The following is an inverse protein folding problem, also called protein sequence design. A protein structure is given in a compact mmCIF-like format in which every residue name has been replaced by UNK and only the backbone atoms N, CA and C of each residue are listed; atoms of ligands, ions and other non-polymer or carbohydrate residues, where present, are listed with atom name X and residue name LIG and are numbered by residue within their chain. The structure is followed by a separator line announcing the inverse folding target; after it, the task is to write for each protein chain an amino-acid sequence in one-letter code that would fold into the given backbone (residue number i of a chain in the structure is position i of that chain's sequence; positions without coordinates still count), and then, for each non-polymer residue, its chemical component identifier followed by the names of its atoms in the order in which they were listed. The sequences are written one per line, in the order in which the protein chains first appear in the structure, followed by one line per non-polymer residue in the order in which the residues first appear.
data_IF_158283561680
#
_entry.id   IF_158283561680
#
_cell.length_a   1.000
_cell.length_b   1.000
_cell.length_c   1.000
_cell.angle_alpha   90.00
_cell.angle_beta   90.00
_cell.angle_gamma   90.00
#
_symmetry.space_group_name_H-M   'P 1'
#
loop_
_entity.id
_entity.type
_entity.pdbx_description
1 polymer ?
#
# COMPACT_ATOMS: atom_id res chain seq x y z
N UNK A 1 19.64 6.06 16.51
CA UNK A 1 18.14 5.93 15.89
C UNK A 1 17.77 5.19 14.99
N UNK A 2 17.11 4.14 14.86
CA UNK A 2 16.75 2.86 13.77
C UNK A 2 15.30 3.70 13.26
N UNK A 3 15.16 4.26 12.54
CA UNK A 3 13.55 4.34 11.88
C UNK A 3 13.31 3.17 10.46
N UNK A 4 12.38 2.51 11.02
CA UNK A 4 12.25 1.19 10.14
C UNK A 4 10.81 1.46 9.62
N UNK A 5 10.67 1.59 8.19
CA UNK A 5 9.79 1.27 7.36
C UNK A 5 9.66 -0.17 7.16
N UNK A 6 7.88 -0.58 6.32
CA UNK A 6 7.41 -1.77 5.30
C UNK A 6 7.57 -1.50 4.13
N UNK A 7 8.07 -0.13 3.43
CA UNK A 7 8.21 0.37 2.03
C UNK A 7 9.20 0.95 1.89
N UNK A 8 9.99 0.70 0.38
CA UNK A 8 11.18 1.71 -0.07
C UNK A 8 10.69 2.75 -0.40
N UNK A 9 9.47 3.33 -0.67
CA UNK A 9 8.90 4.55 -0.89
C UNK A 9 8.98 5.64 -0.14
N UNK A 10 8.47 4.60 1.52
CA UNK A 10 8.28 5.85 2.47
C UNK A 10 9.39 5.75 3.23
N UNK A 11 10.21 4.95 3.25
CA UNK A 11 12.06 4.87 3.86
C UNK A 11 12.75 5.87 3.15
N UNK A 12 12.38 6.01 1.64
CA UNK A 12 13.06 7.43 0.88
C UNK A 12 12.45 8.57 1.36
N UNK A 13 11.29 8.86 1.74
CA UNK A 13 10.58 10.30 1.65
C UNK A 13 11.14 10.21 3.24
N UNK A 14 11.19 9.69 4.00
CA UNK A 14 11.52 9.90 5.32
C UNK A 14 12.46 10.22 5.64
N UNK A 15 13.42 9.46 5.22
CA UNK A 15 15.17 9.67 4.48
C UNK A 15 15.27 11.17 4.45
N UNK A 16 14.79 11.54 2.88
CA UNK A 16 14.85 13.03 2.52
C UNK A 16 14.40 14.42 3.44
N UNK A 17 13.44 13.90 4.30
CA UNK A 17 12.90 14.67 5.69
C UNK A 17 13.53 14.93 6.61
N UNK A 18 14.62 14.10 6.92
CA UNK A 18 15.35 13.94 7.77
C UNK A 18 16.96 14.08 7.51
N UNK A 19 17.12 14.27 6.59
CA UNK A 19 18.50 14.57 5.83
C UNK A 19 18.26 16.51 5.61
N UNK A 20 17.34 16.50 4.79
CA UNK A 20 16.70 18.03 5.13
C UNK A 20 17.18 18.75 6.33
N UNK A 21 16.38 18.30 7.79
CA UNK A 21 16.61 18.64 8.77
C UNK A 21 18.05 18.24 9.82
N UNK A 22 19.14 17.80 8.74
CA UNK A 22 20.19 17.87 9.22
C UNK A 22 21.19 18.31 10.49
N UNK A 23 20.85 20.04 10.53
CA UNK A 23 21.49 20.74 11.11
C UNK A 23 20.83 20.74 12.50
N UNK A 24 19.82 20.44 12.72
CA UNK A 24 18.66 19.93 13.79
C UNK A 24 19.28 18.44 14.48
N UNK A 25 19.46 17.96 13.79
CA UNK A 25 19.90 16.26 13.94
C UNK A 25 21.46 16.65 14.23
N UNK A 26 22.24 17.62 13.90
CA UNK A 26 23.58 17.62 14.56
C UNK A 26 24.06 16.71 13.63
N UNK A 27 24.00 15.86 12.49
CA UNK A 27 24.10 14.63 12.21
C UNK A 27 23.63 14.25 10.49
N UNK A 28 24.52 13.70 10.11
CA UNK A 28 23.79 12.99 8.78
C UNK A 28 23.48 12.00 8.90
N UNK A 29 21.71 12.06 8.57
CA UNK A 29 21.30 10.60 8.89
C UNK A 29 21.83 9.48 7.42
N UNK A 30 21.76 8.25 7.22
CA UNK A 30 22.50 7.24 6.80
C UNK A 30 21.00 6.09 6.53
N UNK A 31 20.98 6.15 4.91
CA UNK A 31 20.26 5.29 4.53
C UNK A 31 20.36 4.06 4.24
N UNK A 32 20.26 2.23 4.42
CA UNK A 32 20.59 1.16 4.26
C UNK A 32 20.71 0.74 3.08
N UNK A 33 21.57 0.62 2.57
CA UNK A 33 21.00 -0.32 1.47
C UNK A 33 20.76 -1.74 1.10
N UNK A 34 22.08 -2.55 2.02
CA UNK A 34 21.67 -3.91 1.79
C UNK A 34 21.97 -4.59 3.62
N UNK A 35 21.89 -5.52 3.82
CA UNK A 35 21.82 -6.30 5.18
C UNK A 35 23.50 -6.22 5.90
N UNK A 36 24.78 -6.42 5.48
CA UNK A 36 26.22 -6.07 5.65
C UNK A 36 26.05 -4.81 5.84
N UNK A 37 25.42 -3.70 5.75
CA UNK A 37 25.77 -1.73 5.76
C UNK A 37 25.14 -1.46 7.16
N UNK A 38 23.90 -2.52 7.48
CA UNK A 38 22.74 -2.44 8.56
C UNK A 38 23.59 -2.97 9.48
N UNK A 39 24.68 -4.10 9.64
CA UNK A 39 25.26 -4.72 10.44
C UNK A 39 26.30 -4.21 10.86
N UNK A 40 27.15 -3.37 10.05
CA UNK A 40 27.88 -2.66 10.27
C UNK A 40 27.56 -1.50 11.05
N UNK A 41 26.71 -0.45 10.62
CA UNK A 41 26.29 0.87 11.10
C UNK A 41 25.69 0.24 12.47
N UNK A 42 25.04 -1.35 12.81
CA UNK A 42 24.50 -0.81 14.48
C UNK A 42 25.65 -1.45 15.32
N UNK A 43 27.08 -1.74 14.75
CA UNK A 43 28.20 -1.84 15.52
C UNK A 43 28.84 -0.72 16.22
N UNK A 44 28.46 0.30 15.78
CA UNK A 44 29.00 1.31 15.98
C UNK A 44 28.57 1.90 17.80
N UNK A 45 29.40 1.91 18.31
CA UNK A 45 29.44 1.88 19.80
C UNK A 45 28.50 3.44 20.25
N UNK A 46 28.28 4.53 19.42
CA UNK A 46 27.18 5.33 19.68
C UNK A 46 27.10 6.19 18.61
N UNK A 47 25.85 7.32 18.57
CA UNK A 47 24.95 7.97 17.67
C UNK A 47 25.15 7.30 16.13
N UNK A 48 24.12 7.98 15.55
CA UNK A 48 23.56 8.16 14.14
C UNK A 48 22.12 8.03 14.25
N UNK A 49 22.14 8.59 13.43
CA UNK A 49 20.32 7.84 12.79
C UNK A 49 19.97 7.06 11.19
N UNK A 50 19.66 6.11 11.35
CA UNK A 50 19.75 4.80 10.47
C UNK A 50 18.35 4.84 9.75
N UNK A 51 17.76 4.79 8.39
CA UNK A 51 16.64 3.96 8.23
C UNK A 51 17.12 2.94 7.18
N UNK A 52 16.21 2.56 7.25
CA UNK A 52 16.26 1.09 6.90
C UNK A 52 14.53 0.33 6.78
N UNK A 53 14.34 -0.35 5.89
CA UNK A 53 13.00 -1.34 5.50
C UNK A 53 12.99 -2.54 6.85
N UNK A 54 11.79 -2.63 6.81
CA UNK A 54 12.05 -3.80 7.67
C UNK A 54 12.34 -5.42 7.18
N UNK A 55 12.25 -5.27 5.98
CA UNK A 55 12.63 -7.00 4.95
C UNK A 55 14.47 -7.08 5.39
N UNK A 56 15.13 -6.12 5.88
CA UNK A 56 16.45 -6.08 5.94
C UNK A 56 16.85 -7.15 7.16
N UNK A 57 15.77 -6.93 7.92
CA UNK A 57 15.91 -7.99 9.37
C UNK A 57 15.21 -9.56 9.02
N UNK A 58 14.90 -10.20 7.71
CA UNK A 58 14.91 -11.28 7.85
C UNK A 58 16.09 -11.59 7.66
N UNK A 59 15.93 -13.11 8.14
CA UNK A 59 17.12 -14.06 8.14
C UNK A 59 17.33 -14.40 6.77
N UNK A 60 18.75 -14.89 6.62
CA UNK A 60 19.02 -15.67 5.20
C UNK A 60 18.77 -17.01 5.61
N UNK A 61 18.54 -18.07 6.64
CA UNK A 61 17.95 -19.23 7.09
C UNK A 61 17.27 -19.32 7.88
N UNK A 62 16.21 -20.11 8.19
CA UNK A 62 15.43 -20.24 9.19
C UNK A 62 14.48 -19.08 10.18
N UNK A 63 14.50 -19.35 11.22
CA UNK A 63 13.62 -18.49 11.92
C UNK A 63 13.95 -17.66 13.16
N UNK A 64 15.23 -17.61 13.53
CA UNK A 64 16.22 -16.66 14.04
C UNK A 64 16.64 -16.17 13.28
N UNK A 65 16.57 -14.70 14.18
CA UNK A 65 17.73 -13.38 13.21
C UNK A 65 19.06 -13.46 14.53
N UNK A 66 20.08 -13.28 13.96
CA UNK A 66 21.19 -13.10 14.76
C UNK A 66 21.66 -11.43 15.38
N UNK A 67 21.79 -11.75 16.55
CA UNK A 67 21.79 -10.44 17.31
C UNK A 67 23.05 -9.22 16.69
N UNK A 68 22.55 -8.48 16.62
CA UNK A 68 23.18 -7.56 16.18
C UNK A 68 23.86 -6.16 17.15
N UNK A 69 22.81 -5.66 17.89
CA UNK A 69 23.32 -5.34 19.05
C UNK A 69 22.60 -5.57 20.51
N UNK A 70 23.36 -5.66 21.38
CA UNK A 70 22.48 -6.03 23.16
C UNK A 70 22.38 -4.22 23.34
N UNK A 71 22.76 -3.23 23.10
CA UNK A 71 22.81 -2.21 23.47
C UNK A 71 21.26 -1.35 23.92
N UNK A 72 21.06 -1.03 25.14
CA UNK A 72 20.31 -0.10 25.42
C UNK A 72 19.88 1.60 25.01
N UNK A 73 20.94 1.83 24.33
CA UNK A 73 20.95 3.12 24.12
C UNK A 73 20.25 3.46 22.66
N UNK A 74 19.84 2.31 22.30
CA UNK A 74 19.08 2.28 20.87
C UNK A 74 17.86 2.63 20.92
N UNK A 75 17.21 3.69 19.86
CA UNK A 75 15.52 3.77 20.35
C UNK A 75 15.42 3.15 18.85
N UNK A 76 14.85 2.69 18.28
CA UNK A 76 13.38 1.71 16.91
C UNK A 76 12.32 2.62 17.08
N UNK A 77 12.51 3.74 15.94
CA UNK A 77 10.91 4.06 15.37
C UNK A 77 10.68 3.41 14.23
N UNK A 78 9.48 2.34 14.64
CA UNK A 78 8.58 1.88 13.41
C UNK A 78 7.54 2.66 13.00
N UNK A 79 7.76 2.29 11.71
CA UNK A 79 6.46 3.45 10.79
C UNK A 79 5.49 2.14 10.05
N UNK A 80 4.14 2.28 10.33
CA UNK A 80 3.58 0.83 9.44
C UNK A 80 4.19 -0.56 9.68
N UNK A 81 4.42 -0.64 10.71
CA UNK A 81 5.67 -1.82 10.70
C UNK A 81 4.35 -2.94 10.81
N UNK A 82 3.67 -3.36 9.91
CA UNK A 82 2.53 -4.37 10.50
C UNK A 82 3.17 -5.83 10.17
N UNK A 83 2.85 -6.86 11.36
CA UNK A 83 3.11 -8.04 11.58
C UNK A 83 2.36 -9.04 10.25
N UNK A 84 3.09 -9.08 9.23
CA UNK A 84 2.55 -10.16 7.96
C UNK A 84 2.36 -11.42 8.53
N UNK A 85 1.53 -11.98 8.18
CA UNK A 85 1.45 -13.31 7.68
C UNK A 85 2.17 -13.67 6.63
N UNK A 86 3.19 -14.56 7.00
CA UNK A 86 4.17 -15.18 5.97
C UNK A 86 2.81 -16.16 5.16
N UNK A 87 2.74 -15.93 3.74
CA UNK A 87 2.13 -16.48 3.24
C UNK A 87 3.72 -17.65 2.17
N UNK A 88 3.50 -18.31 1.74
CA UNK A 88 4.08 -19.34 1.03
C UNK A 88 3.49 -18.87 -0.52
N UNK A 89 4.71 -19.41 -1.95
CA UNK A 89 4.52 -18.31 -2.94
C UNK A 89 3.13 -18.74 -3.46
N UNK A 90 2.87 -19.62 -3.07
CA UNK A 90 1.17 -20.23 -3.57
C UNK A 90 0.49 -19.23 -2.63
N UNK A 91 0.39 -19.13 -1.60
CA UNK A 91 -0.19 -18.09 -0.81
C UNK A 91 -1.16 -18.52 0.45
N UNK A 92 -0.73 -20.01 0.52
CA UNK A 92 -1.33 -21.16 1.56
C UNK A 92 -0.51 -20.80 2.91
N UNK A 93 -1.43 -20.72 3.42
CA UNK A 93 -1.04 -20.63 5.16
C UNK A 93 -0.49 -22.22 5.72
N UNK A 94 0.81 -22.04 6.02
CA UNK A 94 1.19 -23.19 6.22
C UNK A 94 0.73 -23.78 7.17
N UNK A 95 0.60 -24.68 7.46
CA UNK A 95 -0.09 -25.35 8.92
C UNK A 95 0.58 -24.01 10.14
N UNK A 96 0.08 -24.43 11.26
CA UNK A 96 0.21 -23.71 12.36
C UNK A 96 1.79 -23.82 12.93
N UNK A 97 3.21 -23.52 11.87
CA UNK A 97 3.94 -23.21 12.40
C UNK A 97 3.67 -21.73 12.83
N UNK A 98 3.82 -21.36 13.91
CA UNK A 98 4.31 -19.73 14.37
C UNK A 98 5.32 -18.81 13.62
N UNK A 99 4.93 -18.80 12.33
CA UNK A 99 6.04 -17.97 11.77
C UNK A 99 6.01 -16.67 12.84
N UNK A 100 7.01 -16.24 13.05
CA UNK A 100 7.64 -15.30 13.79
C UNK A 100 7.49 -14.06 12.33
N UNK A 101 6.62 -13.08 12.69
CA UNK A 101 6.60 -11.88 12.10
C UNK A 101 7.71 -11.24 11.74
N UNK A 102 8.45 -10.07 11.09
CA UNK A 102 9.65 -9.42 11.45
C UNK A 102 9.79 -8.76 12.27
N UNK A 103 9.00 -8.45 13.23
CA UNK A 103 8.33 -7.77 14.68
C UNK A 103 9.38 -8.58 15.59
N UNK A 104 9.39 -9.48 15.19
CA UNK A 104 9.98 -10.77 15.87
C UNK A 104 11.80 -10.69 16.00
N UNK A 105 12.25 -10.75 14.81
CA UNK A 105 13.14 -10.63 13.94
C UNK A 105 14.11 -9.48 14.49
N UNK A 106 13.08 -8.47 14.11
CA UNK A 106 13.82 -7.01 14.67
C UNK A 106 14.04 -7.30 16.22
N UNK A 107 13.32 -8.01 17.49
CA UNK A 107 13.57 -7.71 18.40
C UNK A 107 14.66 -9.03 18.74
N UNK A 108 14.86 -9.57 18.21
CA UNK A 108 16.09 -11.05 18.08
C UNK A 108 16.92 -9.79 17.99
N UNK A 109 17.24 -9.40 16.52
CA UNK A 109 18.51 -8.38 16.16
C UNK A 109 18.97 -7.49 17.42
N UNK A 110 17.95 -6.58 18.03
CA UNK A 110 17.83 -5.84 19.13
C UNK A 110 17.28 -5.73 20.24
N UNK A 111 17.49 -6.99 21.26
CA UNK A 111 17.01 -7.33 21.86
C UNK A 111 16.40 -6.48 23.28
N UNK A 112 17.87 -5.35 23.54
CA UNK A 112 17.49 -4.62 24.69
C UNK A 112 17.25 -2.63 24.19
N UNK A 113 16.89 -2.79 23.04
CA UNK A 113 16.45 -1.18 22.54
C UNK A 113 14.93 -0.77 22.62
N UNK A 114 15.11 0.24 22.46
CA UNK A 114 13.55 1.11 23.12
C UNK A 114 12.77 1.10 21.65
N UNK A 115 11.57 0.60 21.57
CA UNK A 115 10.23 0.10 20.54
C UNK A 115 9.15 1.45 20.78
N UNK A 116 9.43 2.35 19.39
CA UNK A 116 7.97 3.27 19.37
C UNK A 116 7.61 2.84 18.04
N UNK A 117 6.22 2.48 18.24
CA UNK A 117 5.60 1.73 17.14
C UNK A 117 4.69 3.43 16.16
N UNK A 118 5.08 4.07 15.12
CA UNK A 118 3.53 4.72 14.77
C UNK A 118 2.61 4.11 13.65
N UNK A 119 1.80 4.28 13.87
CA UNK A 119 0.64 3.30 12.26
C UNK A 119 -0.36 4.28 12.44
N UNK A 120 -1.19 4.92 11.66
CA UNK A 120 -2.27 4.99 10.83
C UNK A 120 -3.39 4.10 11.03
N UNK A 121 -3.28 2.56 11.31
CA UNK A 121 -3.95 1.79 10.89
C UNK A 121 -4.08 0.48 12.22
N UNK A 122 -3.87 1.16 13.50
CA UNK A 122 -3.55 -0.06 14.36
C UNK A 122 -4.69 -1.40 14.74
N UNK A 123 -3.97 -2.47 14.61
CA UNK A 123 -4.98 -3.89 14.34
C UNK A 123 -5.10 -4.34 15.74
N UNK A 124 -6.37 -4.82 16.25
CA UNK A 124 -6.79 -5.40 17.39
C UNK A 124 -7.59 -6.69 16.64
N UNK A 125 -7.22 -7.38 16.61
CA UNK A 125 -7.70 -8.40 16.17
C UNK A 125 -6.91 -9.44 17.11
N UNK A 126 -7.70 -10.73 17.75
CA UNK A 126 -7.17 -11.90 18.52
C UNK A 126 -6.02 -12.40 18.35
N UNK A 127 -5.51 -12.80 16.97
CA UNK A 127 -4.40 -13.04 17.02
C UNK A 127 -3.65 -11.96 16.61
N UNK A 128 -3.72 -10.84 15.84
CA UNK A 128 -2.72 -9.75 15.11
C UNK A 128 -3.39 -8.79 16.29
N UNK A 129 -2.49 -8.10 16.68
CA UNK A 129 -2.85 -6.97 18.04
C UNK A 129 -1.04 -6.05 18.23
N UNK A 130 -1.28 -4.41 17.69
CA UNK A 130 -0.46 -3.90 17.93
C UNK A 130 -0.05 -3.60 18.94
N UNK A 131 -0.99 -3.66 20.45
CA UNK A 131 -0.25 -3.71 21.57
C UNK A 131 0.43 -4.66 21.94
N UNK A 132 0.28 -5.93 21.41
CA UNK A 132 1.24 -6.81 22.04
C UNK A 132 2.62 -6.68 21.39
N UNK A 133 2.78 -6.46 20.03
CA UNK A 133 4.14 -6.13 19.73
C UNK A 133 4.95 -4.64 20.66
N UNK A 134 4.22 -3.72 20.35
CA UNK A 134 4.66 -2.34 20.78
C UNK A 134 4.43 -1.82 22.55
N UNK A 135 3.18 -2.69 23.17
CA UNK A 135 2.28 -1.87 24.32
C UNK A 135 1.86 -1.12 24.14
N UNK A 136 1.04 -1.13 25.04
CA UNK A 136 0.27 0.32 25.60
C UNK A 136 0.04 1.76 24.69
N UNK A 137 -0.81 1.80 23.96
CA UNK A 137 -0.75 3.43 23.19
C UNK A 137 -0.42 4.59 24.16
N UNK A 138 0.56 5.00 23.54
CA UNK A 138 1.54 6.05 24.32
C UNK A 138 0.34 7.30 24.16
N UNK A 139 0.24 7.60 22.74
CA UNK A 139 -1.06 8.79 22.31
C UNK A 139 -1.68 8.44 21.04
N UNK A 140 -2.97 9.37 20.84
CA UNK A 140 -3.94 8.52 20.07
C UNK A 140 -4.57 9.98 19.44
N UNK A 141 -3.83 10.40 18.29
CA UNK A 141 -4.23 11.41 17.49
C UNK A 141 -4.97 10.97 16.03
N UNK A 142 -6.56 10.96 16.40
CA UNK A 142 -7.11 10.09 15.13
C UNK A 142 -7.84 11.17 14.09
N UNK A 143 -8.55 11.33 13.19
CA UNK A 143 -8.89 11.69 12.61
C UNK A 143 -10.17 12.53 12.35
N UNK A 144 -10.75 12.68 13.50
CA UNK A 144 -11.50 14.10 14.22
C UNK A 144 -10.88 15.01 14.95
N UNK A 145 -9.87 14.20 15.50
CA UNK A 145 -9.35 15.83 16.45
C UNK A 145 -8.08 16.44 15.56
N UNK A 146 -7.76 15.68 14.00
CA UNK A 146 -6.49 15.91 13.16
C UNK A 146 -7.52 17.49 12.67
N UNK A 147 -9.11 16.96 12.26
CA UNK A 147 -9.98 18.09 11.79
C UNK A 147 -9.95 19.32 12.53
N UNK A 148 -10.23 19.03 13.95
CA UNK A 148 -10.69 19.99 14.96
C UNK A 148 -9.02 21.00 15.19
N UNK A 149 -8.38 20.03 14.96
CA UNK A 149 -6.57 21.21 15.02
C UNK A 149 -6.49 21.89 13.40
N UNK A 150 -7.56 21.53 12.61
CA UNK A 150 -7.13 22.31 10.96
C UNK A 150 -5.51 21.20 10.78
N UNK A 151 -5.54 20.56 11.13
CA UNK A 151 -4.31 19.90 10.44
C UNK A 151 -4.83 18.99 9.32
N UNK A 152 -5.98 18.83 8.91
CA UNK A 152 -6.38 17.97 7.88
C UNK A 152 -8.03 18.34 7.51
N UNK A 153 -8.28 18.13 6.53
CA UNK A 153 -10.14 18.54 5.95
C UNK A 153 -10.99 17.27 6.72
N UNK A 154 -11.88 17.78 6.70
CA UNK A 154 -13.10 17.10 6.82
C UNK A 154 -13.34 15.92 5.78
N UNK A 155 -13.50 14.87 5.65
CA UNK A 155 -14.28 13.95 4.88
C UNK A 155 -15.05 13.66 4.54
N UNK A 156 -16.10 13.75 3.42
CA UNK A 156 -17.12 13.76 2.93
C UNK A 156 -17.58 12.38 1.87
N UNK A 157 -18.36 11.85 2.68
CA UNK A 157 -18.46 10.42 2.05
C UNK A 157 -19.95 10.32 1.29
N UNK A 158 -20.00 9.88 0.17
CA UNK A 158 -20.95 9.70 -0.92
C UNK A 158 -20.99 8.60 -0.98
N UNK A 159 -22.00 8.11 -0.94
CA UNK A 159 -21.94 6.62 -1.49
C UNK A 159 -22.59 6.63 -2.71
N UNK A 160 -22.29 6.51 -4.11
CA UNK A 160 -23.22 6.46 -4.88
C UNK A 160 -23.19 4.52 -5.70
N UNK A 161 -24.18 4.32 -5.27
CA UNK A 161 -24.40 2.71 -6.06
C UNK A 161 -24.62 3.02 -7.11
N UNK A 162 -23.66 2.56 -8.31
CA UNK A 162 -23.82 2.66 -9.87
C UNK A 162 -24.26 1.48 -9.98
N UNK A 163 -26.09 2.10 -10.34
CA UNK A 163 -27.06 1.38 -10.77
C UNK A 163 -26.30 0.64 -11.78
N UNK A 164 -25.45 -0.16 -11.87
CA UNK A 164 -25.48 -1.76 -12.51
C UNK A 164 -26.13 -2.80 -12.30
N UNK A 165 -26.97 -3.11 -12.83
CA UNK A 165 -27.50 -3.80 -12.57
C UNK A 165 -26.81 -4.96 -12.87
N UNK A 166 -26.48 -5.76 -11.81
CA UNK A 166 -25.83 -7.34 -12.60
C UNK A 166 -27.12 -7.90 -13.39
N UNK A 167 -27.23 -8.42 -14.56
CA UNK A 167 -28.08 -8.89 -15.26
C UNK A 167 -28.37 -10.31 -14.65
N UNK A 168 -29.66 -10.15 -14.29
CA UNK A 168 -29.79 -11.39 -13.77
C UNK A 168 -29.40 -12.78 -14.42
N UNK A 169 -28.37 -13.01 -15.44
CA UNK A 169 -27.27 -14.06 -15.70
C UNK A 169 -26.05 -13.65 -14.99
N UNK A 170 -25.70 -12.30 -15.04
CA UNK A 170 -24.68 -11.93 -13.84
C UNK A 170 -24.93 -12.45 -12.15
N UNK A 171 -26.15 -12.71 -11.99
CA UNK A 171 -26.55 -12.86 -10.21
C UNK A 171 -26.69 -14.35 -10.60
N UNK A 172 -27.30 -14.95 -11.29
CA UNK A 172 -27.08 -16.35 -11.52
C UNK A 172 -25.60 -16.90 -10.96
N UNK A 173 -24.85 -16.87 -12.13
CA UNK A 173 -23.51 -16.71 -12.59
C UNK A 173 -22.67 -16.90 -11.19
N UNK A 174 -22.92 -15.61 -10.21
CA UNK A 174 -22.05 -15.70 -9.31
C UNK A 174 -22.97 -16.40 -8.07
N UNK A 175 -24.14 -16.99 -7.88
CA UNK A 175 -24.95 -17.98 -6.94
C UNK A 175 -24.39 -19.16 -7.62
N UNK A 176 -23.86 -20.44 -8.84
CA UNK A 176 -23.57 -21.02 -9.26
C UNK A 176 -22.29 -20.96 -8.97
N UNK A 177 -21.34 -20.35 -9.17
CA UNK A 177 -20.01 -20.25 -8.55
C UNK A 177 -20.10 -20.60 -6.92
N UNK A 178 -20.96 -19.49 -5.81
CA UNK A 178 -20.74 -19.61 -5.15
C UNK A 178 -21.22 -21.27 -4.76
N UNK A 179 -22.61 -21.55 -5.22
CA UNK A 179 -22.55 -23.09 -5.25
C UNK A 179 -21.55 -24.30 -5.23
N UNK A 180 -20.89 -23.91 -6.70
CA UNK A 180 -19.97 -24.83 -6.88
C UNK A 180 -18.69 -24.48 -6.13
N UNK A 181 -18.13 -23.55 -5.32
CA UNK A 181 -16.85 -23.10 -4.64
C UNK A 181 -17.40 -24.19 -3.13
N UNK A 182 -18.66 -23.91 -2.94
CA UNK A 182 -18.74 -24.91 -1.72
C UNK A 182 -18.68 -26.13 -1.52
N UNK A 183 -18.89 -26.97 -3.29
CA UNK A 183 -18.93 -28.04 -2.87
C UNK A 183 -17.96 -28.89 -3.25
N UNK A 184 -16.53 -28.19 -3.94
CA UNK A 184 -15.79 -28.44 -4.32
C UNK A 184 -14.34 -28.46 -3.10
N UNK A 185 -13.51 -29.57 -2.85
CA UNK A 185 -12.11 -29.92 -1.55
C UNK A 185 -11.06 -28.88 -1.81
N UNK A 186 -11.51 -27.45 -1.88
CA UNK A 186 -10.86 -26.57 -2.47
C UNK A 186 -10.25 -25.54 -1.37
N UNK A 187 -9.25 -25.25 -1.35
CA UNK A 187 -8.31 -24.77 -0.42
C UNK A 187 -9.36 -22.91 -0.28
N UNK A 188 -9.19 -22.22 0.86
CA UNK A 188 -10.16 -21.20 1.20
C UNK A 188 -9.50 -19.73 0.43
N UNK A 189 -8.15 -20.06 0.36
CA UNK A 189 -7.29 -19.44 -0.83
C UNK A 189 -7.78 -19.33 -2.37
N UNK A 190 -7.76 -20.94 -2.78
CA UNK A 190 -8.03 -21.07 -4.68
C UNK A 190 -10.20 -20.61 -4.68
N UNK A 191 -10.50 -20.89 -3.61
CA UNK A 191 -11.90 -19.93 -3.55
C UNK A 191 -11.99 -18.62 -3.50
N UNK A 192 -11.06 -18.04 -2.56
CA UNK A 192 -11.03 -16.56 -2.60
C UNK A 192 -10.89 -16.27 -4.03
N UNK A 193 -9.45 -16.73 -4.83
CA UNK A 193 -8.85 -16.47 -6.06
C UNK A 193 -10.12 -16.85 -7.35
N UNK A 194 -11.04 -17.65 -7.08
CA UNK A 194 -11.50 -18.34 -8.03
C UNK A 194 -13.03 -16.57 -8.04
N UNK A 195 -13.65 -16.32 -6.65
CA UNK A 195 -14.40 -15.21 -6.44
C UNK A 195 -13.86 -14.25 -6.49
N UNK A 196 -12.81 -13.62 -6.42
CA UNK A 196 -12.00 -12.80 -7.57
C UNK A 196 -11.74 -12.59 -8.67
N UNK A 197 -11.91 -13.69 -9.29
CA UNK A 197 -11.81 -13.48 -10.86
C UNK A 197 -12.72 -13.41 -11.93
N UNK A 198 -13.31 -13.99 -11.14
CA UNK A 198 -14.73 -13.85 -11.62
C UNK A 198 -15.50 -12.48 -11.22
N UNK A 199 -15.87 -11.71 -9.77
CA UNK A 199 -15.77 -10.11 -9.56
C UNK A 199 -15.43 -9.46 -10.23
N UNK A 200 -13.68 -9.64 -10.92
CA UNK A 200 -12.97 -8.39 -12.16
C UNK A 200 -13.71 -8.85 -13.05
N UNK A 201 -14.01 -10.00 -14.14
CA UNK A 201 -14.74 -10.15 -15.09
C UNK A 201 -16.53 -9.59 -14.51
N UNK A 202 -16.81 -9.77 -14.10
CA UNK A 202 -18.11 -8.86 -14.19
C UNK A 202 -18.07 -7.61 -14.02
N UNK A 203 -17.12 -6.61 -12.95
CA UNK A 203 -16.84 -5.53 -12.94
C UNK A 203 -16.29 -4.72 -14.14
N UNK A 204 -15.49 -5.39 -14.50
CA UNK A 204 -14.48 -5.21 -15.85
C UNK A 204 -15.66 -5.52 -17.13
N UNK A 205 -16.75 -5.88 -17.04
CA UNK A 205 -17.90 -6.29 -18.30
C UNK A 205 -17.72 -4.63 -19.17
N UNK A 206 -17.78 -4.50 -20.37
CA UNK A 206 -17.47 -3.51 -21.33
C UNK A 206 -18.59 -2.68 -20.91
N UNK A 207 -19.90 -2.89 -21.13
CA UNK A 207 -20.90 -2.14 -20.54
C UNK A 207 -21.04 -1.15 -19.70
N UNK A 208 -20.68 -1.90 -18.69
CA UNK A 208 -20.08 -2.07 -16.94
C UNK A 208 -19.55 -0.75 -17.16
N UNK A 209 -18.19 -0.72 -17.49
CA UNK A 209 -17.25 0.14 -17.46
C UNK A 209 -17.61 1.86 -18.41
N UNK A 210 -18.06 1.17 -19.30
CA UNK A 210 -18.77 2.62 -20.31
C UNK A 210 -19.65 3.03 -19.31
N UNK A 211 -20.46 3.33 -18.59
CA UNK A 211 -21.97 2.97 -17.71
C UNK A 211 -20.75 4.08 -16.56
N UNK A 212 -19.92 3.20 -15.43
CA UNK A 212 -19.19 4.03 -15.02
C UNK A 212 -18.48 5.06 -15.58
N UNK A 213 -17.76 5.09 -16.80
CA UNK A 213 -17.50 6.24 -17.62
C UNK A 213 -17.70 7.28 -17.80
N UNK A 214 -19.38 7.13 -18.06
CA UNK A 214 -19.99 8.41 -18.20
C UNK A 214 -20.26 8.93 -16.76
N UNK A 215 -20.79 8.09 -16.14
CA UNK A 215 -20.95 8.89 -14.78
C UNK A 215 -19.82 9.20 -14.17
N UNK A 216 -19.05 8.93 -14.34
CA UNK A 216 -17.73 9.82 -13.57
C UNK A 216 -17.44 11.37 -14.07
N UNK A 217 -16.99 11.56 -15.68
CA UNK A 217 -17.20 12.22 -16.30
C UNK A 217 -18.47 13.49 -15.79
N UNK A 218 -19.70 12.79 -15.90
CA UNK A 218 -20.72 13.66 -15.34
C UNK A 218 -20.50 14.59 -14.31
N UNK A 219 -20.53 13.33 -13.37
CA UNK A 219 -20.01 13.99 -11.77
C UNK A 219 -18.76 14.61 -11.55
N UNK A 220 -17.67 14.62 -12.41
CA UNK A 220 -16.63 15.14 -12.08
C UNK A 220 -16.82 16.69 -13.18
N UNK A 221 -17.60 17.19 -14.25
CA UNK A 221 -17.85 18.12 -14.68
C UNK A 221 -18.73 19.35 -13.72
N UNK A 222 -19.56 18.07 -13.30
CA UNK A 222 -20.51 18.80 -12.67
C UNK A 222 -19.89 19.61 -11.11
N UNK A 223 -18.96 18.80 -10.43
CA UNK A 223 -18.27 19.20 -9.51
C UNK A 223 -16.99 20.55 -9.67
N UNK A 224 -16.56 20.52 -11.23
CA UNK A 224 -16.38 21.11 -11.62
C UNK A 224 -16.57 22.72 -11.71
N UNK A 225 -17.82 23.07 -11.64
CA UNK A 225 -18.60 24.25 -12.09
C UNK A 225 -18.50 25.02 -10.76
N UNK A 226 -18.65 23.57 -9.67
CA UNK A 226 -18.98 24.57 -8.31
C UNK A 226 -17.36 25.38 -7.74
N UNK A 227 -16.52 24.26 -7.80
CA UNK A 227 -14.94 24.57 -7.36
C UNK A 227 -14.06 23.35 -8.16
N UNK A 228 -12.95 24.64 -8.48
CA UNK A 228 -11.73 23.30 -9.04
C UNK A 228 -11.19 22.92 -8.08
N UNK A 229 -10.99 21.56 -8.41
CA UNK A 229 -10.15 19.91 -7.66
C UNK A 229 -9.61 19.18 -8.37
N UNK A 230 -8.96 18.38 -7.78
CA UNK A 230 -8.22 17.20 -8.55
C UNK A 230 -9.21 15.81 -8.40
N UNK A 231 -9.31 14.79 -8.83
CA UNK A 231 -9.95 13.45 -8.85
C UNK A 231 -9.04 12.58 -8.86
N UNK A 232 -8.95 11.28 -8.35
CA UNK A 232 -8.20 10.03 -8.25
C UNK A 232 -9.39 9.12 -8.25
N UNK A 233 -9.12 8.50 -9.52
CA UNK A 233 -9.95 6.77 -9.32
C UNK A 233 -9.35 5.83 -9.20
N UNK A 234 -9.80 5.22 -8.28
CA UNK A 234 -9.18 4.00 -7.42
C UNK A 234 -9.63 2.99 -8.10
N UNK A 235 -9.10 2.02 -9.30
CA UNK A 235 -9.70 0.72 -9.69
C UNK A 235 -9.36 -0.51 -9.00
N UNK A 236 -10.01 -1.65 -9.17
CA UNK A 236 -9.95 -3.38 -8.43
C UNK A 236 -8.61 -3.64 -9.38
N UNK A 237 -8.14 -3.31 -10.43
CA UNK A 237 -7.51 -3.90 -11.24
C UNK A 237 -6.96 -2.90 -12.09
N UNK A 238 -5.46 -3.27 -12.75
CA UNK A 238 -4.86 -2.37 -13.92
C UNK A 238 -5.79 -2.47 -14.80
N UNK A 239 -6.10 -3.79 -15.26
CA UNK A 239 -6.79 -3.94 -16.78
C UNK A 239 -8.13 -2.92 -16.86
N UNK A 240 -8.75 -2.66 -15.87
CA UNK A 240 -9.87 -1.96 -15.02
C UNK A 240 -9.31 -0.47 -15.42
N UNK A 241 -8.40 -0.35 -14.78
CA UNK A 241 -8.04 1.13 -14.66
C UNK A 241 -7.78 1.75 -16.23
N UNK A 242 -7.13 0.75 -17.07
CA UNK A 242 -6.69 0.75 -18.45
C UNK A 242 -7.94 1.14 -19.24
N UNK A 243 -8.72 0.12 -19.34
CA UNK A 243 -10.32 -0.28 -19.61
C UNK A 243 -11.16 1.32 -19.91
N UNK A 244 -11.10 1.59 -18.64
CA UNK A 244 -12.02 3.17 -17.66
C UNK A 244 -11.44 4.23 -18.52
N UNK A 245 -9.92 4.47 -18.64
CA UNK A 245 -9.21 5.13 -19.18
C UNK A 245 -9.86 5.23 -20.83
N UNK A 246 -9.68 4.54 -21.56
CA UNK A 246 -9.69 4.29 -23.00
C UNK A 246 -11.40 5.09 -23.22
N UNK A 247 -12.44 4.37 -22.40
CA UNK A 247 -13.37 4.76 -22.38
C UNK A 247 -14.24 6.63 -21.97
N UNK A 248 -12.98 6.68 -20.69
CA UNK A 248 -13.15 8.19 -20.31
C UNK A 248 -12.67 9.15 -21.47
N UNK A 249 -11.63 8.58 -22.30
CA UNK A 249 -10.84 9.51 -23.26
C UNK A 249 -11.65 9.16 -24.27
N UNK A 250 -12.65 8.56 -24.97
CA UNK A 250 -13.63 8.40 -25.85
C UNK A 250 -14.53 9.09 -25.43
N UNK A 251 -15.51 9.76 -24.42
CA UNK A 251 -16.31 10.72 -23.76
C UNK A 251 -15.41 12.51 -23.88
N UNK A 252 -13.90 12.46 -23.38
CA UNK A 252 -13.65 13.42 -23.37
C UNK A 252 -11.90 13.41 -24.02
N UNK A 253 -11.25 13.41 -25.46
CA UNK A 253 -11.12 13.11 -26.16
C UNK A 253 -9.55 14.21 -25.44
N UNK A 254 -9.94 14.86 -25.50
CA UNK A 254 -9.29 16.49 -25.39
C UNK A 254 -8.56 16.60 -23.56
N UNK A 255 -9.18 15.21 -23.18
CA UNK A 255 -8.41 15.17 -21.85
C UNK A 255 -6.97 14.46 -22.13
N UNK A 256 -6.97 13.62 -23.07
CA UNK A 256 -5.45 12.66 -23.69
C UNK A 256 -4.76 13.38 -24.49
N UNK A 257 -3.26 13.02 -23.69
CA UNK A 257 -2.37 13.94 -24.51
C UNK A 257 -1.14 12.66 -24.06
N UNK A 258 -0.38 11.92 -25.22
CA UNK A 258 0.40 11.16 -24.77
C UNK A 258 2.10 11.93 -23.78
N UNK A 259 2.04 13.04 -23.96
CA UNK A 259 2.99 13.62 -22.81
C UNK A 259 2.84 13.71 -21.69
N UNK A 260 3.32 13.13 -20.74
CA UNK A 260 3.48 13.05 -19.27
C UNK A 260 3.19 14.73 -18.63
N UNK A 261 3.08 15.85 -19.68
CA UNK A 261 3.45 16.97 -18.93
C UNK A 261 1.97 17.53 -19.50
N UNK A 262 1.16 17.07 -20.32
CA UNK A 262 -0.41 17.45 -20.56
C UNK A 262 -0.68 16.71 -20.32
N UNK A 263 -2.56 16.96 -21.27
CA UNK A 263 -3.48 16.30 -21.03
C UNK A 263 -4.16 16.01 -19.44
N UNK A 264 -5.58 15.44 -19.01
CA UNK A 264 -6.20 16.27 -17.96
C UNK A 264 -6.05 15.05 -17.17
N UNK A 265 -6.19 14.17 -18.21
CA UNK A 265 -6.41 12.35 -17.60
C UNK A 265 -5.15 11.90 -17.29
N UNK A 266 -4.44 11.09 -16.21
CA UNK A 266 -2.99 9.68 -16.90
C UNK A 266 -4.03 8.63 -15.74
N UNK A 267 -3.19 7.47 -16.45
CA UNK A 267 -3.25 6.37 -15.76
C UNK A 267 -1.44 5.71 -14.73
N UNK A 268 -2.19 5.40 -13.55
CA UNK A 268 -0.60 5.45 -12.57
C UNK A 268 -0.39 4.22 -12.44
N UNK A 269 0.21 3.48 -12.41
CA UNK A 269 0.12 1.31 -12.40
C UNK A 269 1.38 1.41 -12.67
N UNK A 270 2.01 -0.11 -11.82
CA UNK A 270 3.09 -0.68 -12.19
C UNK A 270 3.13 -1.34 -13.28
N UNK A 271 4.47 -1.60 -13.52
CA UNK A 271 4.90 -2.97 -14.98
C UNK A 271 4.63 -4.06 -14.13
N UNK A 272 4.45 -5.22 -15.22
CA UNK A 272 4.45 -6.57 -15.13
C UNK A 272 4.62 -7.35 -16.69
N UNK A 273 5.51 -8.03 -16.17
CA UNK A 273 5.98 -8.75 -17.68
C UNK A 273 4.76 -9.09 -18.55
N UNK A 274 3.65 -9.60 -18.09
CA UNK A 274 2.02 -10.14 -18.34
C UNK A 274 1.92 -9.58 -18.94
N UNK A 275 1.30 -7.77 -19.17
CA UNK A 275 0.52 -7.06 -19.34
C UNK A 275 0.55 -6.98 -20.96
N UNK A 276 -0.05 -6.70 -21.54
CA UNK A 276 -0.43 -6.74 -22.57
C UNK A 276 -0.63 -5.56 -23.21
N UNK A 277 -0.58 -4.75 -25.03
CA UNK A 277 -0.03 -3.95 -25.55
C UNK A 277 -1.06 -2.16 -25.02
N UNK A 278 -2.21 -2.95 -24.20
CA UNK A 278 -3.28 -1.37 -23.67
C UNK A 278 -2.49 -1.19 -22.53
N UNK A 279 -2.34 -2.41 -21.74
CA UNK A 279 -1.60 -1.81 -20.23
C UNK A 279 -0.42 -1.46 -20.60
N UNK A 280 0.64 -1.37 -21.16
CA UNK A 280 2.12 -1.78 -21.27
C UNK A 280 2.13 0.18 -22.20
N UNK A 281 1.23 0.39 -22.50
CA UNK A 281 1.12 1.70 -22.48
C UNK A 281 1.20 3.36 -21.62
N UNK A 282 0.28 2.50 -20.38
CA UNK A 282 0.52 3.42 -19.18
C UNK A 282 1.45 2.63 -18.23
N UNK A 283 2.59 2.30 -18.89
CA UNK A 283 3.92 1.41 -17.95
C UNK A 283 4.57 2.74 -17.57
N UNK A 284 5.24 3.34 -16.50
CA UNK A 284 5.73 4.26 -16.15
C UNK A 284 7.13 4.10 -15.06
N UNK A 285 8.20 4.90 -15.32
CA UNK A 285 9.31 4.70 -14.10
C UNK A 285 8.98 5.36 -12.96
N UNK A 286 9.83 5.21 -12.39
CA UNK A 286 9.55 5.68 -10.86
C UNK A 286 9.74 7.28 -11.16
N UNK A 287 10.67 7.64 -11.83
CA UNK A 287 11.10 9.29 -12.00
C UNK A 287 9.78 9.65 -12.89
N UNK A 288 9.10 9.29 -13.94
CA UNK A 288 8.07 9.56 -14.24
C UNK A 288 6.72 9.48 -13.58
N UNK A 289 6.65 8.59 -12.80
CA UNK A 289 5.35 8.91 -11.33
C UNK A 289 5.98 9.88 -10.31
N UNK A 290 7.31 10.39 -10.35
CA UNK A 290 7.53 11.49 -9.54
C UNK A 290 6.63 13.19 -10.20
N UNK A 291 7.31 12.94 -11.66
CA UNK A 291 6.99 13.78 -11.90
C UNK A 291 5.59 14.59 -12.49
N UNK A 292 4.50 13.35 -12.46
CA UNK A 292 3.04 13.34 -12.41
C UNK A 292 2.47 13.71 -11.17
N UNK A 293 3.32 13.45 -9.87
CA UNK A 293 2.79 13.50 -8.82
C UNK A 293 2.85 15.05 -8.24
N UNK A 294 4.10 15.79 -8.67
CA UNK A 294 4.23 17.36 -8.72
C UNK A 294 3.72 17.91 -9.99
N UNK A 295 3.03 17.43 -10.42
CA UNK A 295 1.97 17.98 -11.51
C UNK A 295 0.47 17.60 -11.19
N UNK A 296 -0.38 17.07 -10.96
CA UNK A 296 -1.29 16.35 -10.18
C UNK A 296 -1.03 17.00 -8.87
#
# INVERSE_FOLDING_TARGET
VVVITDRNDLDDQLFDTFAACKQLLRQEPKQVENRQQLKALLRVASGGVIFTTIQKFQPDEGNVYEELSNRRNIVVIADEAKTVDDKNADGEVIGKKTVYGFAKYLRDALPNATYLGFTGTPIEKTDVNTPAVFGHYVDIYDIAQAVEDGATVRIYYESRLARVALSEEGRKLIKELDDELDQDELTDTQKAKAKWTQMEALIGSERRIQNIARDIVSHFEARQEVFTGKGMIVCMSRRIAADLYSEVVKLRPDWHDDDLNKGVIKVVMTAASSDGPVMAKHHTTKQQRKTLAERM
#
